data_IF_087228794135
#
_entry.id   IF_087228794135
#
_cell.length_a   1.000
_cell.length_b   1.000
_cell.length_c   1.000
_cell.angle_alpha   90.00
_cell.angle_beta   90.00
_cell.angle_gamma   90.00
#
_symmetry.space_group_name_H-M   'P 1'
#
loop_
_entity.id
_entity.type
_entity.pdbx_description
1 polymer ?
#
# COMPACT_ATOMS: atom_id res chain seq x y z
N UNK A 1 28.05 10.92 -10.18
CA UNK A 1 27.15 10.70 -9.43
C UNK A 1 27.20 11.00 -7.59
N UNK A 2 28.15 10.73 -7.37
CA UNK A 2 28.60 11.70 -6.19
C UNK A 2 28.81 13.08 -6.19
N UNK A 3 29.16 13.77 -7.34
CA UNK A 3 28.89 14.84 -7.35
C UNK A 3 27.71 15.86 -7.59
N UNK A 4 26.70 15.00 -8.02
CA UNK A 4 25.22 15.36 -8.14
C UNK A 4 24.60 15.95 -6.77
N UNK A 5 24.87 14.54 -6.23
CA UNK A 5 24.27 14.34 -4.48
C UNK A 5 25.10 16.04 -3.66
N UNK A 6 26.04 15.93 -4.21
CA UNK A 6 26.67 17.20 -3.69
C UNK A 6 25.96 18.61 -4.00
N UNK A 7 25.62 19.22 -5.26
CA UNK A 7 25.18 20.34 -5.54
C UNK A 7 23.55 19.72 -4.90
N UNK A 8 22.93 19.11 -5.25
CA UNK A 8 21.80 19.03 -4.94
C UNK A 8 21.45 19.71 -3.23
N UNK A 9 22.32 19.01 -2.50
CA UNK A 9 22.35 19.41 -0.81
C UNK A 9 22.68 20.58 -0.16
N UNK A 10 23.38 21.22 -1.80
CA UNK A 10 23.78 22.74 -1.53
C UNK A 10 22.80 24.14 -1.89
N UNK A 11 21.74 22.92 -2.51
CA UNK A 11 20.48 24.00 -2.82
C UNK A 11 19.30 23.57 -2.37
N UNK A 12 19.15 22.92 -1.83
CA UNK A 12 18.18 22.30 -0.66
C UNK A 12 17.57 23.35 0.33
N UNK A 13 16.18 23.88 0.11
CA UNK A 13 16.16 24.79 1.28
C UNK A 13 16.22 24.03 2.68
N UNK A 14 15.62 25.21 4.03
CA UNK A 14 15.54 24.36 4.95
C UNK A 14 14.43 23.59 4.87
N UNK A 15 13.75 24.04 4.52
CA UNK A 15 12.37 23.57 4.44
C UNK A 15 12.52 22.04 3.79
N UNK A 16 13.23 21.55 2.79
CA UNK A 16 13.87 19.95 1.92
C UNK A 16 14.54 19.53 2.91
N UNK A 17 14.99 20.46 3.72
CA UNK A 17 16.27 19.56 4.93
C UNK A 17 15.84 18.67 5.77
N UNK A 18 14.45 19.95 6.89
CA UNK A 18 13.86 19.05 7.69
C UNK A 18 13.34 18.31 7.07
N UNK A 19 12.20 18.19 6.02
CA UNK A 19 11.55 17.08 5.70
C UNK A 19 12.26 15.48 5.26
N UNK A 20 13.43 15.96 4.19
CA UNK A 20 14.15 14.48 4.29
C UNK A 20 15.75 14.11 5.32
N UNK A 21 15.27 14.93 6.26
CA UNK A 21 16.63 15.15 7.10
C UNK A 21 18.21 15.55 6.41
N UNK A 22 17.79 16.26 5.23
CA UNK A 22 19.20 16.33 3.73
C UNK A 22 19.28 14.89 3.20
N UNK A 23 18.45 14.08 3.33
CA UNK A 23 18.84 12.67 2.25
C UNK A 23 18.59 13.18 0.89
N UNK A 24 19.37 12.76 -0.17
CA UNK A 24 19.53 12.93 -1.48
C UNK A 24 19.84 11.84 -2.25
N UNK A 25 19.41 11.87 -3.51
CA UNK A 25 20.15 10.69 -4.63
C UNK A 25 18.69 9.50 -5.33
N UNK A 26 18.72 8.61 -5.75
CA UNK A 26 18.07 7.96 -6.38
C UNK A 26 17.08 6.81 -5.29
N UNK A 27 15.57 6.70 -5.16
CA UNK A 27 15.07 5.78 -4.65
C UNK A 27 15.35 4.73 -4.81
N UNK A 28 16.27 3.69 -3.65
CA UNK A 28 16.06 2.37 -4.24
C UNK A 28 14.68 2.01 -4.44
N UNK A 29 14.75 0.88 -5.70
CA UNK A 29 13.61 0.06 -6.29
C UNK A 29 13.03 -0.83 -5.02
N UNK A 30 12.51 -0.95 -4.79
CA UNK A 30 12.03 -1.89 -3.79
C UNK A 30 10.82 -2.93 -4.24
N UNK A 31 11.15 -4.46 -4.01
CA UNK A 31 10.51 -4.95 -4.15
C UNK A 31 9.30 -5.19 -3.92
N UNK A 32 8.11 -4.93 -5.03
CA UNK A 32 6.57 -4.97 -4.73
C UNK A 32 6.46 -5.99 -3.89
N UNK A 33 5.69 -6.14 -2.64
CA UNK A 33 4.98 -7.61 -2.59
C UNK A 33 3.71 -8.00 -2.84
N UNK A 34 3.52 -8.57 -3.93
CA UNK A 34 2.22 -9.50 -3.76
C UNK A 34 1.00 -9.21 -2.83
N UNK A 35 -0.32 -8.27 -2.78
CA UNK A 35 -1.62 -8.18 -2.64
C UNK A 35 -2.75 -8.42 -3.30
N UNK A 36 -3.39 -8.38 -2.33
CA UNK A 36 -4.97 -8.88 -2.90
C UNK A 36 -5.04 -9.54 -4.11
N UNK A 37 -5.56 -10.05 -5.01
CA UNK A 37 -5.64 -11.01 -5.97
C UNK A 37 -4.18 -11.72 -6.30
N UNK A 38 -3.22 -11.27 -6.51
CA UNK A 38 -1.95 -11.61 -6.49
C UNK A 38 -1.01 -12.30 -5.28
N UNK A 39 -1.66 -11.81 -4.15
CA UNK A 39 -1.40 -12.60 -2.77
C UNK A 39 -1.63 -14.49 -3.13
N UNK A 40 -0.21 -14.98 -2.64
CA UNK A 40 -0.05 -16.14 -3.03
C UNK A 40 -1.16 -17.11 -1.57
N UNK A 41 -1.68 -16.28 -1.27
CA UNK A 41 -2.47 -16.70 0.41
C UNK A 41 -3.79 -17.27 -0.29
N UNK A 42 -4.19 -18.61 -0.36
CA UNK A 42 -5.38 -19.22 -1.00
C UNK A 42 -6.41 -18.66 -0.51
N UNK A 43 -7.75 -17.82 -1.09
CA UNK A 43 -8.48 -17.04 -0.84
C UNK A 43 -8.34 -15.72 -0.45
N UNK A 44 -7.63 -15.19 -0.90
CA UNK A 44 -6.92 -13.72 -0.78
C UNK A 44 -7.31 -12.84 -2.31
N UNK A 45 -7.95 -11.59 -2.02
CA UNK A 45 -8.56 -10.71 -3.10
C UNK A 45 -10.12 -11.28 -3.60
N UNK A 46 -10.16 -12.62 -3.21
CA UNK A 46 -11.54 -13.08 -3.80
C UNK A 46 -12.69 -12.10 -2.97
N UNK A 47 -13.70 -12.31 -3.60
CA UNK A 47 -15.21 -11.89 -3.23
C UNK A 47 -15.34 -12.19 -2.15
N UNK A 48 -16.32 -11.20 -0.77
CA UNK A 48 -16.83 -11.81 0.10
C UNK A 48 -17.90 -12.50 0.19
N UNK A 49 -18.05 -13.52 -0.38
CA UNK A 49 -19.35 -14.38 -0.48
C UNK A 49 -18.78 -15.23 0.40
N UNK A 50 -20.41 -16.16 1.13
CA UNK A 50 -20.43 -17.19 1.57
C UNK A 50 -19.82 -18.63 0.96
N UNK A 51 -19.45 -19.41 1.49
CA UNK A 51 -18.86 -19.51 2.99
C UNK A 51 -17.25 -18.58 2.42
N UNK A 52 -16.72 -18.32 3.69
CA UNK A 52 -15.68 -18.47 4.44
C UNK A 52 -14.54 -18.84 3.94
N UNK A 53 -13.71 -18.13 2.39
CA UNK A 53 -12.58 -19.46 2.54
C UNK A 53 -11.68 -20.04 3.48
N UNK A 54 -11.10 -19.27 4.20
CA UNK A 54 -10.50 -19.97 5.72
C UNK A 54 -10.85 -19.05 6.85
N UNK A 55 -10.74 -19.74 8.04
CA UNK A 55 -11.00 -19.00 9.34
C UNK A 55 -10.44 -17.57 9.38
N UNK A 56 -9.23 -17.42 9.20
CA UNK A 56 -8.30 -16.79 9.83
C UNK A 56 -8.31 -15.24 8.63
N UNK A 57 -9.52 -15.50 7.19
CA UNK A 57 -9.30 -14.42 6.61
C UNK A 57 -10.41 -13.28 7.08
N UNK A 58 -10.21 -12.09 6.81
CA UNK A 58 -10.82 -10.89 6.83
C UNK A 58 -11.36 -10.35 5.95
N UNK A 59 -13.24 -9.96 5.83
CA UNK A 59 -13.84 -9.77 5.29
C UNK A 59 -13.64 -7.87 5.37
N UNK A 60 -13.31 -7.35 4.16
CA UNK A 60 -12.99 -6.16 4.17
C UNK A 60 -13.95 -5.51 3.06
N UNK A 61 -14.91 -4.89 3.82
CA UNK A 61 -16.07 -3.55 2.95
C UNK A 61 -16.30 -2.27 3.63
N UNK A 62 -16.35 -1.35 2.62
CA UNK A 62 -16.09 0.29 3.04
C UNK A 62 -17.81 0.54 2.75
N UNK A 63 -19.00 1.15 3.48
CA UNK A 63 -19.53 1.20 2.83
C UNK A 63 -19.97 3.09 1.53
N UNK A 64 -20.68 2.65 1.31
CA UNK A 64 -20.18 3.67 -0.29
C UNK A 64 -19.27 3.34 -1.28
N UNK A 65 -18.48 2.49 -0.78
CA UNK A 65 -17.48 1.99 -2.25
C UNK A 65 -17.45 1.27 -2.78
N UNK A 66 -16.96 1.56 -3.97
CA UNK A 66 -17.35 1.16 -5.49
C UNK A 66 -16.16 0.17 -5.43
N UNK A 67 -15.41 -0.34 -4.60
CA UNK A 67 -14.64 -1.61 -4.32
C UNK A 67 -15.64 -2.44 -3.49
N UNK A 68 -15.80 -3.74 -4.25
CA UNK A 68 -17.08 -4.95 -3.82
C UNK A 68 -15.90 -5.26 -2.42
N UNK A 69 -16.72 -6.57 -1.37
CA UNK A 69 -15.91 -6.61 0.02
C UNK A 69 -15.37 -7.97 -0.87
N UNK A 70 -14.86 -8.13 0.07
CA UNK A 70 -13.38 -8.91 -0.25
C UNK A 70 -12.54 -9.74 1.07
N UNK A 71 -12.38 -11.04 0.67
CA UNK A 71 -11.37 -11.87 1.66
C UNK A 71 -10.49 -11.56 1.25
N UNK A 72 -9.25 -11.30 2.77
CA UNK A 72 -7.89 -11.16 2.53
C UNK A 72 -7.37 -11.66 3.90
N UNK A 73 -6.18 -12.06 3.69
CA UNK A 73 -5.59 -12.66 4.67
C UNK A 73 -4.92 -11.13 5.60
N UNK A 74 -4.72 -12.17 6.47
CA UNK A 74 -4.38 -11.23 7.81
C UNK A 74 -3.55 -9.96 7.82
N UNK A 75 -3.24 -8.94 8.44
CA UNK A 75 -1.91 -8.16 8.09
C UNK A 75 -1.94 -7.26 6.92
N UNK A 76 -1.12 -7.48 6.12
CA UNK A 76 -0.94 -6.75 4.82
C UNK A 76 -1.51 -6.32 3.61
N UNK A 77 -2.11 -7.69 3.44
CA UNK A 77 -3.25 -7.53 2.90
C UNK A 77 -4.76 -7.11 2.94
N UNK A 78 -5.27 -7.02 4.48
CA UNK A 78 -6.34 -6.81 5.21
C UNK A 78 -6.01 -5.57 4.72
N UNK A 79 -4.81 -4.25 5.17
CA UNK A 79 -4.62 -3.15 5.69
C UNK A 79 -5.15 -2.48 3.67
N UNK A 80 -4.14 -3.41 2.95
CA UNK A 80 -3.89 -2.59 1.58
C UNK A 80 -5.68 -2.81 1.15
N UNK A 81 -6.45 -4.02 1.20
CA UNK A 81 -8.20 -3.86 1.12
C UNK A 81 -8.56 -3.01 1.39
N UNK A 82 -8.19 -2.43 3.09
CA UNK A 82 -9.36 -1.45 3.45
C UNK A 82 -8.80 -0.19 2.81
N UNK A 83 -7.50 0.32 2.52
CA UNK A 83 -7.29 1.54 1.50
C UNK A 83 -7.68 1.43 0.59
N UNK A 84 -7.95 0.58 -0.24
CA UNK A 84 -7.81 0.70 -1.46
C UNK A 84 -9.89 0.80 -1.78
N UNK A 85 -10.50 0.21 -0.59
CA UNK A 85 -11.88 0.42 -0.52
C UNK A 85 -12.11 1.56 0.23
N UNK A 86 -11.83 2.13 1.07
CA UNK A 86 -11.50 3.76 1.56
C UNK A 86 -11.78 4.92 0.33
N UNK A 87 -10.21 4.82 -0.47
CA UNK A 87 -10.38 5.43 -1.87
C UNK A 87 -11.40 5.37 -2.78
N UNK A 88 -11.83 4.39 -2.50
CA UNK A 88 -12.51 3.85 -3.51
C UNK A 88 -14.45 4.38 -3.59
N UNK A 89 -14.45 4.81 -1.92
CA UNK A 89 -15.41 5.35 -1.61
C UNK A 89 -15.53 6.93 -1.51
N UNK A 90 -14.66 7.53 -1.65
CA UNK A 90 -14.46 8.72 -2.29
C UNK A 90 -15.11 9.34 -3.44
N UNK A 91 -16.25 10.30 -2.93
CA UNK A 91 -17.10 10.45 -4.16
C UNK A 91 -16.79 11.26 -6.25
#
# INVERSE_FOLDING_TARGET
>A
MREYNREARRTATQAQVAWNKGLTGEPEARETRPVGRDCVTPGCGQLAELPQPAAHMVRVEEPGSREPARWYCAQGCAGYGQALAEIRAIP
#
